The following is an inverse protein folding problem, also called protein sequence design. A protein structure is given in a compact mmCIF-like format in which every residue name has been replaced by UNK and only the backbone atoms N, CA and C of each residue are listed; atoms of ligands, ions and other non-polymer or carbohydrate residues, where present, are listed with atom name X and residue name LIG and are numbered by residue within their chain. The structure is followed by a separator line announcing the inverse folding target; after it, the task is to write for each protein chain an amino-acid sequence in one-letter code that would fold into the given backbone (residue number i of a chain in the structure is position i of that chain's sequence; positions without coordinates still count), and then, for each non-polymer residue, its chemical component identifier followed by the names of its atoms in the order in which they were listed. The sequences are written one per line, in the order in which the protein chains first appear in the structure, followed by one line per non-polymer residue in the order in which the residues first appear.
data_IF_474010497056
#
_entry.id   IF_474010497056
#
_cell.length_a   1.000
_cell.length_b   1.000
_cell.length_c   1.000
_cell.angle_alpha   90.00
_cell.angle_beta   90.00
_cell.angle_gamma   90.00
#
_symmetry.space_group_name_H-M   'P 1'
#
loop_
_entity.id
_entity.type
_entity.pdbx_description
1 polymer ?
#
# COMPACT_ATOMS: atom_id res chain seq x y z
N UNK A 1 -4.89 68.08 19.19
CA UNK A 1 -5.39 67.38 17.69
C UNK A 1 -5.18 68.21 16.32
N UNK A 2 -3.85 66.93 15.94
CA UNK A 2 -4.83 65.95 15.27
C UNK A 2 -3.83 65.23 15.10
N UNK A 3 -4.01 63.79 15.42
CA UNK A 3 -2.97 62.53 15.14
C UNK A 3 -3.22 61.93 13.49
N UNK A 4 -2.06 62.21 12.37
CA UNK A 4 -2.28 60.99 11.30
C UNK A 4 -2.51 59.88 11.67
N UNK A 5 -3.47 59.32 10.60
CA UNK A 5 -3.80 57.96 10.93
C UNK A 5 -2.43 56.98 9.68
N UNK A 6 -1.87 56.39 10.19
CA UNK A 6 -0.63 55.69 9.43
C UNK A 6 -1.69 54.86 8.37
N UNK A 7 -0.99 54.52 7.13
CA UNK A 7 -1.58 53.65 6.08
C UNK A 7 -1.68 52.33 6.65
N UNK A 8 -2.88 51.39 6.49
CA UNK A 8 -3.27 50.26 6.60
C UNK A 8 -2.86 49.34 6.10
N UNK A 9 -1.92 48.10 6.53
CA UNK A 9 -1.41 47.19 5.34
C UNK A 9 -2.23 46.00 5.73
N UNK A 10 -2.58 46.42 4.29
CA UNK A 10 -3.72 44.65 3.74
C UNK A 10 -2.90 43.89 3.85
N UNK A 11 -3.41 42.76 4.19
CA UNK A 11 -3.21 41.18 4.55
C UNK A 11 -2.72 40.85 2.66
N UNK A 12 -1.41 39.92 2.32
CA UNK A 12 -1.56 39.42 0.87
C UNK A 12 -3.02 38.67 0.34
N UNK A 13 -3.52 38.53 -0.70
CA UNK A 13 -4.23 37.65 -1.08
C UNK A 13 -3.59 35.79 -1.53
N UNK A 14 -4.10 35.26 -0.95
CA UNK A 14 -3.90 33.41 -1.08
C UNK A 14 -3.52 33.67 -2.60
N UNK A 15 -2.44 33.30 -3.12
CA UNK A 15 -1.83 32.94 -4.36
C UNK A 15 -2.80 31.56 -4.94
N UNK A 16 -3.72 32.02 -6.22
CA UNK A 16 -3.69 30.94 -6.52
C UNK A 16 -3.11 29.48 -6.65
N UNK A 17 -3.29 28.01 -6.19
CA UNK A 17 -2.88 27.14 -6.53
C UNK A 17 -2.10 27.24 -8.19
N UNK A 18 -1.02 26.80 -8.09
CA UNK A 18 -0.40 26.60 -9.44
C UNK A 18 -0.77 25.66 -10.74
N UNK A 19 -0.92 26.30 -11.82
CA UNK A 19 -2.24 24.83 -12.80
C UNK A 19 -0.89 24.18 -13.06
N UNK A 20 -1.60 22.68 -12.19
CA UNK A 20 -0.35 21.46 -12.68
C UNK A 20 0.03 21.58 -14.01
N UNK A 21 1.02 21.08 -13.98
CA UNK A 21 1.52 21.26 -15.51
C UNK A 21 0.75 19.85 -16.43
N UNK A 22 -0.27 20.67 -17.11
CA UNK A 22 -0.89 19.80 -18.40
C UNK A 22 -0.35 18.74 -19.16
N UNK A 23 -0.73 17.47 -19.13
CA UNK A 23 0.19 16.66 -19.92
C UNK A 23 -0.25 16.78 -21.66
N UNK A 24 1.01 17.36 -22.35
CA UNK A 24 1.32 17.50 -23.42
C UNK A 24 0.12 16.62 -24.48
N UNK A 25 -0.12 15.68 -24.00
CA UNK A 25 -0.89 14.62 -24.33
C UNK A 25 -1.87 14.04 -23.68
N UNK A 26 -3.19 14.10 -24.11
CA UNK A 26 -4.28 13.64 -23.30
C UNK A 26 -5.21 12.55 -24.14
N UNK A 27 -5.62 11.34 -23.54
CA UNK A 27 -6.37 10.65 -24.14
C UNK A 27 -7.35 11.24 -24.87
N UNK A 28 -8.26 10.61 -26.16
CA UNK A 28 -9.51 11.56 -26.56
C UNK A 28 -10.58 10.69 -25.71
N UNK A 29 -11.24 11.69 -25.30
CA UNK A 29 -13.13 11.47 -24.46
C UNK A 29 -13.59 10.57 -25.36
N UNK A 30 -14.26 9.40 -24.49
CA UNK A 30 -15.08 8.55 -25.10
C UNK A 30 -16.30 8.88 -26.08
N UNK A 31 -16.29 8.49 -27.56
CA UNK A 31 -17.09 9.35 -28.42
C UNK A 31 -18.44 8.89 -28.33
N UNK A 32 -18.65 7.73 -28.15
CA UNK A 32 -20.14 7.52 -27.23
C UNK A 32 -19.74 5.45 -27.24
N UNK A 33 -21.17 5.37 -26.84
CA UNK A 33 -21.40 3.98 -26.26
C UNK A 33 -22.06 3.37 -27.75
N UNK A 34 -21.17 1.85 -27.87
CA UNK A 34 -21.47 0.78 -28.70
C UNK A 34 -23.17 0.68 -28.80
N UNK A 35 -23.69 -0.04 -29.81
CA UNK A 35 -25.43 0.00 -29.89
C UNK A 35 -25.89 -1.29 -30.01
N UNK A 36 -24.75 -1.93 -31.21
CA UNK A 36 -24.47 -2.72 -31.86
C UNK A 36 -24.73 -4.19 -31.31
N UNK A 37 -25.58 -5.32 -31.48
CA UNK A 37 -25.55 -6.82 -31.03
C UNK A 37 -26.91 -6.39 -29.87
N UNK A 38 -27.11 -7.95 -29.75
CA UNK A 38 -28.45 -8.42 -28.32
C UNK A 38 -27.54 -8.05 -26.68
N UNK A 39 -28.45 -7.11 -26.13
CA UNK A 39 -28.21 -7.45 -24.94
C UNK A 39 -27.82 -8.44 -24.02
N UNK A 40 -27.09 -8.41 -23.05
CA UNK A 40 -26.99 -9.77 -22.17
C UNK A 40 -26.49 -9.29 -20.86
N UNK A 41 -27.20 -9.84 -20.06
CA UNK A 41 -27.04 -10.03 -18.78
C UNK A 41 -25.60 -10.40 -18.07
N UNK A 42 -24.35 -9.88 -17.45
CA UNK A 42 -23.28 -10.01 -17.00
C UNK A 42 -22.99 -9.52 -15.42
N UNK A 43 -22.20 -10.67 -14.81
CA UNK A 43 -21.60 -10.08 -13.64
C UNK A 43 -20.09 -9.80 -13.83
N UNK A 44 -19.89 -8.75 -13.45
CA UNK A 44 -18.21 -8.48 -13.17
C UNK A 44 -17.64 -8.73 -11.67
N UNK A 45 -16.92 -9.13 -11.60
CA UNK A 45 -15.50 -9.24 -10.09
C UNK A 45 -15.36 -7.79 -10.07
N UNK A 46 -16.07 -6.86 -10.36
CA UNK A 46 -15.85 -5.47 -9.74
C UNK A 46 -17.10 -5.63 -8.74
N UNK A 47 -17.17 -4.67 -7.62
CA UNK A 47 -17.47 -4.74 -6.27
C UNK A 47 -17.71 -3.42 -5.95
N UNK A 48 -18.75 -2.86 -5.70
CA UNK A 48 -19.11 -1.19 -5.94
C UNK A 48 -18.50 -0.78 -4.52
N UNK A 49 -18.17 0.37 -4.08
CA UNK A 49 -17.49 0.97 -3.00
C UNK A 49 -18.08 2.35 -2.59
N UNK A 50 -18.48 2.64 -1.27
CA UNK A 50 -19.44 3.80 -0.64
C UNK A 50 -18.21 4.51 -0.19
N UNK A 51 -17.66 5.15 -0.88
CA UNK A 51 -17.01 6.93 -0.58
C UNK A 51 -17.05 7.96 -0.06
N UNK A 52 -16.91 8.10 1.43
CA UNK A 52 -17.13 9.56 2.18
C UNK A 52 -16.86 10.72 1.48
N UNK A 53 -17.61 11.53 1.18
CA UNK A 53 -17.50 13.07 0.94
C UNK A 53 -16.71 13.59 2.36
N UNK A 54 -15.39 13.26 2.65
CA UNK A 54 -14.69 14.02 3.27
C UNK A 54 -13.40 14.18 3.08
N UNK A 55 -12.54 15.42 4.01
CA UNK A 55 -10.83 15.16 3.42
C UNK A 55 -10.75 14.00 4.29
N UNK A 56 -8.95 13.32 3.77
CA UNK A 56 -8.25 12.85 4.30
C UNK A 56 -6.74 13.70 4.49
N UNK A 57 -5.99 13.17 5.66
CA UNK A 57 -5.08 13.75 5.62
C UNK A 57 -3.90 13.20 5.13
N UNK A 58 -3.28 13.58 4.39
CA UNK A 58 -1.59 12.95 3.74
C UNK A 58 -0.58 13.22 5.09
N UNK A 59 0.47 12.52 5.22
CA UNK A 59 1.74 12.69 5.68
C UNK A 59 3.28 11.95 5.29
N UNK A 60 3.85 12.69 4.76
CA UNK A 60 5.23 12.40 4.26
C UNK A 60 5.97 11.26 5.80
N UNK A 61 6.36 10.12 5.78
CA UNK A 61 7.47 9.38 6.68
C UNK A 61 8.80 8.97 6.02
N UNK A 62 9.55 9.60 7.31
CA UNK A 62 11.38 9.12 6.46
C UNK A 62 11.48 8.23 8.06
N UNK A 63 12.17 7.31 7.39
CA UNK A 63 12.64 6.19 8.28
C UNK A 63 14.19 6.08 7.95
N UNK A 64 15.00 6.37 9.29
CA UNK A 64 16.27 5.63 9.11
C UNK A 64 16.53 5.10 10.53
N UNK A 65 17.40 3.58 9.62
CA UNK A 65 18.37 3.68 8.32
C UNK A 65 17.80 3.15 7.09
N UNK A 66 17.71 3.99 6.13
CA UNK A 66 16.83 3.52 4.67
C UNK A 66 17.31 2.41 3.92
N UNK A 67 15.79 2.10 3.51
CA UNK A 67 16.57 0.70 3.23
C UNK A 67 15.98 -0.71 3.40
N UNK A 68 14.85 -0.80 4.51
CA UNK A 68 14.31 -1.50 5.23
C UNK A 68 13.51 -2.10 4.21
N UNK A 69 12.92 -3.83 4.12
CA UNK A 69 12.34 -4.05 3.46
C UNK A 69 10.73 -3.46 3.82
N UNK A 70 10.20 -3.47 3.00
CA UNK A 70 8.40 -2.84 3.42
C UNK A 70 7.94 -3.19 4.21
N UNK A 71 8.28 -4.97 4.33
CA UNK A 71 7.32 -5.39 5.78
C UNK A 71 8.47 -4.56 6.77
N UNK A 72 9.25 -4.52 7.04
CA UNK A 72 9.46 -3.79 8.26
C UNK A 72 9.30 -2.89 8.86
N UNK A 73 9.16 -1.80 7.31
CA UNK A 73 8.43 -0.65 7.25
C UNK A 73 7.15 -0.92 7.91
N UNK A 74 6.46 -1.47 7.57
CA UNK A 74 5.11 -1.69 8.10
C UNK A 74 5.06 -1.77 10.06
N UNK A 75 5.56 -2.68 10.11
CA UNK A 75 6.20 -3.49 11.43
C UNK A 75 7.16 -2.30 12.60
N UNK A 76 7.73 -1.32 11.48
CA UNK A 76 8.38 0.11 12.16
C UNK A 76 6.59 0.96 12.69
N UNK A 77 6.12 1.26 12.07
CA UNK A 77 5.24 2.42 11.85
C UNK A 77 3.86 1.90 12.62
N UNK A 78 3.82 0.21 12.64
CA UNK A 78 2.78 -0.36 13.49
C UNK A 78 3.17 0.16 15.10
N UNK A 79 4.37 -0.19 15.55
CA UNK A 79 4.65 0.00 16.85
C UNK A 79 5.13 1.50 16.96
N UNK A 80 5.35 2.35 16.37
CA UNK A 80 4.97 3.54 16.18
C UNK A 80 3.14 4.24 16.48
N UNK A 81 2.67 3.69 15.90
CA UNK A 81 1.23 4.00 16.34
C UNK A 81 0.48 3.71 17.86
N UNK A 82 1.46 2.25 18.09
CA UNK A 82 1.22 1.96 19.33
C UNK A 82 1.31 2.78 20.24
N UNK A 83 2.72 2.68 20.40
CA UNK A 83 3.76 3.18 21.21
C UNK A 83 3.37 4.98 21.46
N UNK A 84 2.91 5.76 20.42
CA UNK A 84 2.82 7.04 20.42
C UNK A 84 1.57 7.25 20.25
N UNK A 85 0.79 6.65 20.98
CA UNK A 85 -0.85 6.30 20.45
C UNK A 85 -1.70 7.67 21.80
N UNK A 86 -1.31 7.79 22.70
CA UNK A 86 -1.31 8.99 23.44
C UNK A 86 -0.99 10.70 23.22
N UNK A 87 0.52 10.60 22.54
CA UNK A 87 0.26 12.09 22.00
C UNK A 87 0.19 12.47 20.97
N UNK A 88 0.63 11.49 20.01
CA UNK A 88 -0.15 11.78 18.27
C UNK A 88 -1.29 11.21 17.52
N UNK A 89 -1.26 9.93 17.99
CA UNK A 89 -2.33 9.21 16.95
C UNK A 89 -3.88 9.15 17.43
N UNK A 90 -4.11 9.59 18.89
CA UNK A 90 -5.23 9.38 19.71
C UNK A 90 -6.17 8.20 18.87
N UNK A 91 -7.27 7.89 19.26
CA UNK A 91 -8.10 6.93 18.53
C UNK A 91 -7.87 6.41 16.68
N UNK A 92 -7.34 7.34 16.25
CA UNK A 92 -6.98 7.15 14.47
C UNK A 92 -6.19 6.13 14.32
N UNK A 93 -6.42 5.50 13.02
CA UNK A 93 -5.87 4.50 13.18
C UNK A 93 -5.30 4.71 11.08
N UNK A 94 -4.21 4.98 11.70
CA UNK A 94 -3.24 5.62 9.75
C UNK A 94 -3.44 4.19 9.32
N UNK A 95 -3.35 4.51 8.11
CA UNK A 95 -2.92 3.68 6.84
C UNK A 95 -1.82 3.89 6.31
N UNK A 96 -0.86 3.31 5.83
CA UNK A 96 0.70 3.24 5.48
C UNK A 96 0.97 2.21 4.01
N UNK A 97 2.00 2.79 3.16
CA UNK A 97 1.62 2.08 2.35
C UNK A 97 3.04 1.36 1.89
N UNK A 98 3.91 1.23 3.23
CA UNK A 98 5.21 0.50 3.48
C UNK A 98 6.14 1.32 2.98
N UNK A 99 6.16 2.62 2.46
CA UNK A 99 7.38 3.37 1.83
C UNK A 99 7.01 4.69 2.56
N UNK A 100 6.63 5.80 1.85
CA UNK A 100 6.68 6.75 3.06
C UNK A 100 5.15 7.45 3.12
N UNK A 101 4.09 6.83 2.33
CA UNK A 101 2.63 7.72 2.60
C UNK A 101 2.19 7.31 3.80
N UNK A 102 1.78 8.47 4.61
CA UNK A 102 1.06 7.44 5.63
C UNK A 102 -0.24 8.31 5.38
N UNK A 103 -1.88 8.10 6.07
CA UNK A 103 -2.95 8.57 5.63
C UNK A 103 -4.00 8.30 6.76
N UNK A 104 -4.66 9.65 6.92
CA UNK A 104 -5.74 9.91 8.53
C UNK A 104 -6.98 10.12 7.89
N UNK A 105 -8.41 9.43 8.41
CA UNK A 105 -9.01 10.27 8.35
C UNK A 105 -9.40 11.85 9.10
N UNK A 106 -8.91 11.75 10.19
CA UNK A 106 -8.78 13.02 10.97
C UNK A 106 -7.58 13.52 11.04
N UNK A 107 -6.77 14.84 11.08
CA UNK A 107 -6.21 15.52 11.50
C UNK A 107 -5.04 14.79 12.90
N UNK A 108 -3.47 14.73 12.47
CA UNK A 108 -2.68 14.68 13.45
C UNK A 108 -2.42 15.68 14.29
N UNK A 109 -1.77 16.23 15.38
CA UNK A 109 -1.41 17.42 16.16
C UNK A 109 -0.38 17.74 15.43
N UNK A 110 -0.04 17.94 15.05
CA UNK A 110 1.11 18.27 13.56
C UNK A 110 1.05 19.77 13.13
N UNK A 111 2.02 20.48 13.59
CA UNK A 111 1.62 22.19 12.73
C UNK A 111 2.51 21.34 10.65
N UNK A 112 2.14 21.83 10.42
CA UNK A 112 1.86 22.03 8.60
C UNK A 112 2.81 22.47 8.27
N UNK A 113 4.20 23.31 9.20
CA UNK A 113 5.14 23.53 8.94
C UNK A 113 6.46 23.13 9.13
N UNK A 114 6.14 21.63 10.17
CA UNK A 114 7.33 21.36 11.47
C UNK A 114 6.90 19.89 10.87
N UNK A 115 8.27 19.33 11.21
CA UNK A 115 8.46 17.75 11.50
C UNK A 115 8.61 17.01 12.96
N UNK A 116 7.97 15.86 12.80
CA UNK A 116 8.22 15.68 14.26
C UNK A 116 9.06 14.17 14.39
N UNK A 117 10.00 14.16 14.86
CA UNK A 117 10.86 13.15 14.92
C UNK A 117 10.55 12.32 16.13
N UNK A 118 10.42 10.95 15.75
CA UNK A 118 10.41 9.79 16.42
C UNK A 118 11.40 8.58 16.89
N UNK A 119 11.73 8.75 18.14
CA UNK A 119 12.69 7.07 18.21
C UNK A 119 11.75 5.90 18.48
N UNK A 120 11.83 5.29 17.85
CA UNK A 120 11.17 3.44 17.73
C UNK A 120 12.04 2.40 17.41
N UNK A 121 11.70 1.88 18.92
CA UNK A 121 12.58 0.12 19.34
C UNK A 121 11.64 -0.93 18.64
N UNK A 122 12.24 -1.45 17.74
CA UNK A 122 11.30 -2.98 17.38
C UNK A 122 12.37 -3.97 18.17
N UNK A 123 11.29 -4.95 18.97
CA UNK A 123 11.67 -6.09 19.37
C UNK A 123 13.12 -7.01 18.21
N UNK A 124 13.89 -7.17 18.45
CA UNK A 124 15.11 -7.87 17.31
C UNK A 124 15.40 -9.34 17.96
N UNK A 125 16.04 -10.44 17.30
CA UNK A 125 16.71 -11.58 18.08
C UNK A 125 17.67 -11.54 18.41
N UNK A 126 17.97 -10.42 19.80
CA UNK A 126 19.04 -10.51 20.09
C UNK A 126 19.55 -9.36 20.81
N UNK A 127 19.15 -8.12 19.94
CA UNK A 127 19.26 -7.16 20.27
C UNK A 127 18.28 -6.21 19.71
N UNK A 128 17.38 -5.44 20.42
CA UNK A 128 16.67 -4.26 20.22
C UNK A 128 17.15 -3.14 18.81
N UNK A 129 15.94 -3.06 17.89
CA UNK A 129 16.83 -2.27 16.91
C UNK A 129 15.89 -0.90 16.53
N UNK A 130 16.76 0.20 16.69
CA UNK A 130 15.89 1.47 16.99
C UNK A 130 16.08 2.11 15.23
N UNK A 131 15.10 3.37 15.48
CA UNK A 131 14.77 3.40 14.24
C UNK A 131 14.21 5.50 14.17
N UNK A 132 15.15 5.89 13.41
CA UNK A 132 14.62 7.31 13.71
C UNK A 132 13.18 7.66 12.70
N UNK A 133 12.51 7.86 13.01
CA UNK A 133 10.75 7.62 12.05
C UNK A 133 10.41 9.58 12.48
N UNK A 134 10.60 10.39 10.72
CA UNK A 134 10.10 11.68 10.86
C UNK A 134 8.79 11.78 10.56
N UNK A 135 7.48 12.41 11.00
CA UNK A 135 6.27 12.38 9.96
C UNK A 135 6.20 13.83 9.78
N UNK A 136 5.83 14.09 8.33
CA UNK A 136 5.47 15.54 8.35
C UNK A 136 4.16 15.49 7.34
N UNK A 137 3.45 17.10 8.04
CA UNK A 137 2.43 16.81 7.21
C UNK A 137 2.25 17.42 5.32
N UNK A 138 1.61 17.13 4.46
CA UNK A 138 2.35 17.22 2.89
C UNK A 138 0.73 18.08 2.49
N UNK A 139 -0.36 17.09 2.76
CA UNK A 139 -1.43 17.71 1.75
C UNK A 139 -2.89 17.05 2.42
N UNK A 140 -3.72 17.96 2.30
CA UNK A 140 -5.03 17.05 2.36
C UNK A 140 -5.35 16.69 1.21
N UNK A 141 -6.06 15.27 1.02
CA UNK A 141 -6.90 14.36 -0.06
C UNK A 141 -8.05 14.89 -0.24
N UNK A 142 -8.71 15.48 -1.41
CA UNK A 142 -10.11 15.48 -0.75
C UNK A 142 -10.77 14.68 -1.75
N UNK A 143 -12.01 13.56 -1.06
CA UNK A 143 -12.81 12.61 -1.70
C UNK A 143 -13.76 13.06 -1.93
N UNK A 144 -14.39 14.12 -2.04
CA UNK A 144 -15.37 15.03 -2.91
C UNK A 144 -14.86 15.63 -4.02
N UNK A 145 -13.68 15.70 -4.67
CA UNK A 145 -13.22 16.39 -5.49
C UNK A 145 -13.17 14.52 -6.39
N UNK A 146 -12.80 13.17 -5.68
CA UNK A 146 -12.86 12.09 -6.42
C UNK A 146 -14.55 12.16 -7.14
N UNK A 147 -15.31 12.38 -6.11
CA UNK A 147 -17.12 12.12 -6.50
C UNK A 147 -17.19 13.25 -8.07
N UNK A 148 -16.81 14.23 -7.74
CA UNK A 148 -16.67 15.35 -8.78
C UNK A 148 -16.05 15.19 -10.27
N UNK A 149 -15.21 14.19 -10.33
CA UNK A 149 -14.30 13.53 -11.42
C UNK A 149 -15.30 12.44 -11.74
N UNK A 150 -15.51 11.14 -10.75
CA UNK A 150 -16.72 10.38 -11.31
C UNK A 150 -17.97 11.18 -12.08
N UNK A 151 -18.43 11.81 -11.39
CA UNK A 151 -19.56 12.29 -12.22
C UNK A 151 -18.86 13.00 -13.55
N UNK A 152 -18.22 12.88 -13.76
CA UNK A 152 -17.55 14.32 -14.81
C UNK A 152 -17.69 15.36 -14.99
N UNK A 153 -18.09 16.18 -13.90
CA UNK A 153 -17.58 17.50 -13.74
C UNK A 153 -16.29 18.08 -13.34
N UNK A 154 -14.96 17.36 -12.85
CA UNK A 154 -13.42 17.89 -13.29
C UNK A 154 -13.06 16.63 -14.60
N UNK A 155 -12.33 17.24 -15.13
CA UNK A 155 -11.89 17.30 -16.94
C UNK A 155 -10.89 15.92 -16.26
N UNK A 156 -10.36 15.48 -15.10
CA UNK A 156 -9.68 13.98 -14.86
C UNK A 156 -9.77 14.10 -13.62
N UNK A 157 -9.57 12.35 -13.37
CA UNK A 157 -9.43 11.54 -12.17
C UNK A 157 -7.90 12.11 -11.73
N UNK A 158 -8.20 12.37 -9.95
CA UNK A 158 -7.30 13.19 -9.11
C UNK A 158 -6.34 11.54 -8.64
N UNK A 159 -5.15 11.46 -9.40
CA UNK A 159 -4.39 9.91 -9.16
C UNK A 159 -4.08 9.87 -7.68
N UNK A 160 -3.94 10.85 -7.00
CA UNK A 160 -3.25 10.76 -5.30
C UNK A 160 -4.15 10.36 -5.01
N UNK A 161 -5.82 10.80 -5.12
CA UNK A 161 -6.51 10.13 -4.05
C UNK A 161 -7.05 8.91 -4.21
N UNK A 162 -6.81 8.04 -5.76
CA UNK A 162 -7.37 6.50 -6.18
C UNK A 162 -6.26 6.24 -4.95
N UNK A 163 -4.82 6.69 -5.45
CA UNK A 163 -3.17 6.21 -4.08
C UNK A 163 -4.15 5.83 -3.23
N UNK A 164 -4.81 7.34 -2.36
CA UNK A 164 -4.83 6.96 -0.94
C UNK A 164 -6.18 5.91 -0.98
N UNK A 165 -6.86 5.94 -1.40
CA UNK A 165 -7.65 5.02 -1.21
C UNK A 165 -7.10 3.53 -1.43
N UNK A 166 -5.91 2.99 -2.55
CA UNK A 166 -5.74 2.02 -2.94
C UNK A 166 -4.66 1.60 -1.11
N UNK A 167 -3.93 2.82 -0.90
CA UNK A 167 -3.46 2.20 0.17
C UNK A 167 -4.43 2.16 1.44
N UNK A 168 -5.23 2.77 1.10
CA UNK A 168 -6.16 2.34 2.55
C UNK A 168 -6.52 0.87 2.70
N UNK A 169 -7.26 0.35 1.42
CA UNK A 169 -7.18 -0.97 1.41
C UNK A 169 -6.79 -2.52 1.23
N UNK A 170 -5.37 -1.64 0.87
CA UNK A 170 -4.25 -2.43 1.33
C UNK A 170 -3.45 -2.80 2.47
N UNK A 171 -3.74 -2.03 3.68
CA UNK A 171 -3.16 -1.43 4.39
C UNK A 171 -3.11 -2.96 5.48
N UNK A 172 -4.02 -3.56 5.56
CA UNK A 172 -4.04 -4.83 6.61
C UNK A 172 -3.82 -5.87 5.81
N UNK A 173 -4.37 -6.01 4.44
CA UNK A 173 -3.82 -7.43 3.57
C UNK A 173 -2.67 -7.78 3.51
N UNK A 174 -1.81 -6.58 3.75
CA UNK A 174 0.01 -6.35 3.63
C UNK A 174 0.26 -5.97 4.71
N UNK A 175 -0.44 -6.97 5.84
CA UNK A 175 0.53 -6.90 7.11
C UNK A 175 -0.18 -8.42 7.73
N UNK A 176 -0.93 -8.98 7.04
CA UNK A 176 -1.54 -10.41 7.36
C UNK A 176 -1.00 -11.14 6.21
N UNK A 177 -0.87 -10.98 5.03
CA UNK A 177 -0.48 -11.74 3.92
C UNK A 177 0.50 -11.78 3.59
N UNK A 178 1.36 -12.14 2.87
CA UNK A 178 2.37 -12.23 1.82
C UNK A 178 2.34 -11.24 0.41
N UNK A 179 2.55 -9.89 0.37
CA UNK A 179 2.40 -8.94 -0.91
C UNK A 179 2.88 -9.52 -2.27
N UNK A 180 2.35 -9.89 -3.48
CA UNK A 180 3.05 -9.78 -4.35
C UNK A 180 2.43 -9.33 -5.82
N UNK A 181 3.20 -8.04 -5.96
CA UNK A 181 2.82 -7.43 -7.12
C UNK A 181 1.66 -6.58 -6.29
N UNK A 182 0.29 -6.45 -7.44
CA UNK A 182 -1.15 -6.22 -7.16
C UNK A 182 -1.71 -7.22 -5.92
N UNK A 183 -1.02 -8.68 -5.64
CA UNK A 183 -1.99 -9.63 -4.92
C UNK A 183 -1.71 -9.96 -4.07
N UNK A 184 -2.32 -10.59 -2.73
CA UNK A 184 -2.20 -10.82 -1.41
C UNK A 184 -2.17 -12.32 -1.70
N UNK A 185 -0.89 -13.17 -0.98
CA UNK A 185 -1.16 -14.60 -1.23
C UNK A 185 -0.74 -15.42 0.91
N UNK A 186 -1.30 -16.40 0.87
CA UNK A 186 -1.15 -17.30 1.88
C UNK A 186 -0.99 -18.37 2.03
N UNK A 187 -0.28 -19.34 2.83
CA UNK A 187 -0.64 -20.81 2.52
C UNK A 187 -1.45 -20.87 2.70
N UNK A 188 -2.16 -22.27 2.58
CA UNK A 188 -3.38 -22.94 2.84
C UNK A 188 -3.65 -23.54 3.95
N UNK A 189 -5.04 -23.22 4.36
CA UNK A 189 -4.98 -24.16 5.58
C UNK A 189 -5.42 -25.29 5.33
N UNK A 190 -5.15 -26.51 5.91
CA UNK A 190 -5.36 -27.55 5.64
C UNK A 190 -5.35 -27.96 4.21
N UNK A 191 -4.86 -28.03 3.23
CA UNK A 191 -4.22 -28.38 2.37
C UNK A 191 -2.93 -28.18 1.56
N UNK A 192 -1.97 -29.12 1.94
CA UNK A 192 -0.85 -29.07 0.94
C UNK A 192 -0.67 -29.35 -0.76
N UNK A 193 -0.38 -28.24 -1.65
CA UNK A 193 0.02 -28.49 -2.92
C UNK A 193 1.27 -28.87 -3.07
N UNK A 194 1.76 -29.63 -3.03
CA UNK A 194 3.23 -29.56 -3.54
C UNK A 194 3.31 -29.61 -5.03
N UNK A 195 4.51 -28.87 -5.27
CA UNK A 195 4.69 -29.18 -6.68
C UNK A 195 5.99 -29.78 -6.86
N UNK A 196 7.11 -30.35 -6.15
CA UNK A 196 8.08 -31.32 -5.74
C UNK A 196 9.27 -29.66 -5.61
N UNK A 197 10.56 -30.52 -5.88
CA UNK A 197 11.69 -29.69 -5.97
C UNK A 197 11.31 -28.14 -4.74
N UNK A 198 10.69 -29.01 -3.37
CA UNK A 198 10.54 -28.06 -2.26
C UNK A 198 9.72 -26.67 -2.62
N UNK A 199 8.93 -26.96 -3.32
CA UNK A 199 7.87 -25.47 -3.71
C UNK A 199 6.42 -26.28 -3.52
N UNK A 200 5.85 -25.46 -3.52
CA UNK A 200 3.92 -25.05 -3.70
C UNK A 200 3.08 -24.60 -3.97
N UNK A 201 2.25 -24.71 -4.26
CA UNK A 201 0.85 -23.51 -4.66
C UNK A 201 0.31 -23.11 -3.30
N UNK A 202 0.69 -21.43 -3.57
CA UNK A 202 -0.42 -20.74 -2.66
C UNK A 202 -1.20 -19.62 -3.12
N UNK A 203 -2.06 -20.08 -2.59
CA UNK A 203 -3.73 -19.24 -3.19
C UNK A 203 -4.17 -17.64 -2.64
N UNK A 204 -4.50 -17.08 -3.27
CA UNK A 204 -4.51 -15.68 -3.28
C UNK A 204 -5.43 -15.05 -3.85
N UNK A 205 -5.59 -13.72 -3.53
CA UNK A 205 -6.38 -12.82 -4.37
C UNK A 205 -5.19 -11.73 -5.08
N UNK A 206 -5.74 -11.41 -6.33
CA UNK A 206 -6.16 -10.11 -6.82
C UNK A 206 -6.80 -9.31 -6.44
N UNK A 207 -5.67 -7.44 -5.98
CA UNK A 207 -6.42 -6.58 -5.27
C UNK A 207 -6.67 -4.61 -6.25
N UNK A 208 -7.43 -4.31 -6.67
CA UNK A 208 -7.53 -2.95 -7.33
C UNK A 208 -8.29 -2.18 -6.63
N UNK A 209 -8.21 -1.11 -6.32
CA UNK A 209 -9.06 -0.01 -6.46
C UNK A 209 -9.23 0.83 -7.91
N UNK A 210 -10.36 1.07 -8.47
CA UNK A 210 -10.46 1.49 -9.83
C UNK A 210 -11.17 2.51 -9.60
N UNK A 211 -11.36 3.83 -10.38
CA UNK A 211 -12.76 4.33 -10.96
C UNK A 211 -13.64 3.79 -12.47
N UNK A 212 -14.57 4.04 -12.47
CA UNK A 212 -15.23 3.33 -13.26
C UNK A 212 -16.52 4.77 -13.57
N UNK A 213 -17.40 4.50 -14.58
CA UNK A 213 -18.27 5.21 -15.16
C UNK A 213 -19.25 5.69 -13.75
N UNK A 214 -19.75 4.33 -13.16
CA UNK A 214 -21.23 4.20 -12.19
C UNK A 214 -20.20 4.89 -10.47
N UNK A 215 -19.39 4.55 -10.12
CA UNK A 215 -18.54 5.05 -9.09
C UNK A 215 -17.02 4.18 -8.47
N UNK A 216 -16.46 3.86 -7.57
CA UNK A 216 -15.19 3.77 -7.33
C UNK A 216 -15.80 2.01 -7.69
N UNK A 217 -14.42 1.04 -7.94
CA UNK A 217 -14.78 -0.40 -7.91
C UNK A 217 -13.55 -0.69 -7.27
N UNK A 218 -13.75 -1.92 -6.24
CA UNK A 218 -12.78 -2.91 -6.12
C UNK A 218 -12.76 -3.94 -6.88
N UNK A 219 -11.52 -3.97 -7.69
CA UNK A 219 -11.35 -5.52 -8.48
C UNK A 219 -10.70 -6.40 -7.82
N UNK A 220 -11.75 -7.42 -7.38
CA UNK A 220 -11.24 -8.28 -6.75
C UNK A 220 -11.15 -10.04 -8.00
N UNK A 221 -10.11 -10.27 -7.94
CA UNK A 221 -9.75 -11.69 -8.56
C UNK A 221 -9.19 -13.39 -7.56
N UNK A 222 -9.58 -14.22 -7.70
CA UNK A 222 -8.55 -15.33 -7.43
C UNK A 222 -7.33 -15.76 -8.07
N UNK A 223 -6.16 -15.53 -6.87
CA UNK A 223 -5.15 -16.24 -7.90
C UNK A 223 -4.14 -17.16 -7.45
N UNK A 224 -3.12 -18.25 -8.00
CA UNK A 224 -2.38 -18.63 -7.03
C UNK A 224 -0.90 -18.81 -8.23
N UNK A 225 0.10 -19.04 -6.93
CA UNK A 225 1.16 -18.51 -7.32
C UNK A 225 2.35 -19.77 -6.51
N UNK A 226 3.37 -19.75 -7.26
CA UNK A 226 4.21 -21.19 -6.42
C UNK A 226 5.11 -20.22 -5.33
N UNK A 227 5.41 -21.31 -4.06
CA UNK A 227 6.31 -20.62 -3.31
C UNK A 227 7.17 -21.77 -2.42
N UNK A 228 8.35 -21.33 -2.12
CA UNK A 228 9.40 -22.52 -1.29
C UNK A 228 8.26 -22.63 -0.15
N UNK A 229 8.49 -24.26 0.25
CA UNK A 229 7.50 -25.02 1.26
C UNK A 229 8.46 -24.40 2.99
N UNK A 230 7.94 -23.84 3.62
CA UNK A 230 8.39 -23.68 5.06
C UNK A 230 8.57 -24.88 5.70
N UNK A 231 10.10 -25.86 5.53
CA UNK A 231 10.98 -27.06 5.73
C UNK A 231 11.99 -26.78 6.11
N UNK A 232 12.46 -27.67 6.88
CA UNK A 232 13.76 -28.43 7.10
C UNK A 232 14.64 -27.85 5.82
N UNK A 233 15.72 -27.28 5.75
CA UNK A 233 16.74 -27.67 4.96
C UNK A 233 17.00 -29.17 4.28
N UNK A 234 17.00 -29.89 5.08
CA UNK A 234 17.32 -31.47 4.72
C UNK A 234 16.32 -32.00 4.39
N UNK A 235 14.56 -31.96 4.56
CA UNK A 235 13.96 -32.26 3.56
C UNK A 235 14.21 -31.31 2.25
N UNK A 236 13.78 -30.04 2.14
CA UNK A 236 14.21 -29.27 0.68
C UNK A 236 15.24 -30.16 0.16
N UNK A 237 16.30 -30.14 0.30
CA UNK A 237 17.62 -31.05 -0.50
C UNK A 237 17.28 -32.47 -0.81
N UNK A 238 16.64 -33.14 -0.08
CA UNK A 238 15.36 -34.27 -0.58
C UNK A 238 14.72 -34.05 -1.88
N UNK A 239 14.43 -33.36 -1.47
CA UNK A 239 12.79 -32.99 -2.61
C UNK A 239 13.64 -32.28 -4.04
N UNK A 240 14.62 -31.66 -3.76
CA UNK A 240 15.12 -30.91 -4.97
C UNK A 240 16.79 -32.03 -5.57
N UNK A 241 16.68 -33.45 -4.67
CA UNK A 241 18.18 -34.34 -5.29
C UNK A 241 17.23 -35.44 -5.60
N UNK A 242 16.13 -35.51 -5.35
CA UNK A 242 14.94 -36.72 -5.39
C UNK A 242 15.74 -38.06 -4.58
N UNK A 243 15.87 -37.40 -3.16
CA UNK A 243 15.60 -38.73 -2.22
C UNK A 243 14.72 -38.68 -1.36
N UNK A 244 14.70 -40.28 -1.21
CA UNK A 244 12.76 -40.52 -0.34
C UNK A 244 13.86 -40.57 1.12
N UNK A 245 14.98 -40.22 1.19
CA UNK A 245 15.59 -40.23 2.69
C UNK A 245 16.79 -39.55 2.69
N UNK A 246 17.73 -39.04 4.02
CA UNK A 246 18.91 -38.41 4.00
C UNK A 246 20.03 -39.67 3.79
N UNK A 247 19.23 -40.82 4.33
CA UNK A 247 20.72 -41.71 4.64
C UNK A 247 20.77 -42.33 3.12
N UNK A 248 20.05 -42.41 1.70
CA UNK A 248 20.66 -42.45 1.14
C UNK A 248 22.19 -41.64 0.78
N UNK A 249 22.50 -40.75 1.13
CA UNK A 249 23.93 -39.57 0.76
C UNK A 249 24.59 -39.92 1.80
N UNK A 250 25.13 -41.05 1.79
CA UNK A 250 25.99 -41.19 3.27
C UNK A 250 27.65 -40.31 2.95
N UNK A 251 27.58 -39.93 1.36
CA UNK A 251 28.91 -39.31 1.01
C UNK A 251 28.68 -37.63 0.58
N UNK A 252 29.63 -37.12 0.70
CA UNK A 252 29.23 -35.49 0.10
C UNK A 252 28.58 -35.86 -0.44
N UNK A 253 28.01 -34.69 -1.14
CA UNK A 253 27.42 -34.00 -2.55
C UNK A 253 28.13 -33.79 -3.61
N UNK A 254 28.00 -34.30 -5.09
CA UNK A 254 28.80 -34.72 -6.28
C UNK A 254 28.43 -33.07 -6.59
N UNK A 255 29.61 -32.62 -7.12
CA UNK A 255 29.42 -31.44 -7.75
C UNK A 255 28.57 -30.99 -8.78
N UNK A 256 27.43 -31.81 -9.46
CA UNK A 256 26.45 -32.15 -10.35
C UNK A 256 25.31 -31.80 -9.03
N UNK A 257 25.33 -32.39 -8.04
CA UNK A 257 24.77 -32.18 -7.07
C UNK A 257 24.26 -30.69 -6.17
N UNK A 258 25.54 -30.20 -6.10
CA UNK A 258 25.70 -28.73 -5.27
C UNK A 258 25.04 -27.71 -6.61
N UNK A 259 25.65 -27.69 -7.69
CA UNK A 259 25.20 -26.62 -8.69
C UNK A 259 23.59 -26.84 -9.04
N UNK A 260 22.75 -27.39 -8.27
CA UNK A 260 21.12 -27.45 -8.34
C UNK A 260 20.83 -26.49 -7.04
N UNK A 261 21.57 -26.00 -6.33
CA UNK A 261 21.26 -24.52 -5.02
C UNK A 261 22.08 -23.53 -5.56
N UNK A 262 22.58 -23.68 -5.90
CA UNK A 262 23.27 -22.20 -6.74
C UNK A 262 22.33 -21.80 -7.93
#
# INVERSE_FOLDING_TARGET
MYAGAGPVLVPPTPTPPLPMPAYTFKPPPRPDFGTSGRTIKLQANFFEMDIPKIEIYHYEIDIKPEKCPRRVNREIVEHMVQHFKAQIFGDRKPVFDGRKNLYTAMPLPIARDKQVELEVTLPGEGKDRIFKVAIKWMACVSLQALHDALSGRLPSVPFETIQALDVVMRHLPSMRYTPVGRSFFTASEGCANPLGGGREVWFGFHQSVRPSLWKMMLNIDVSATAFYKAQPVIEFMCEVLDFKSIEEQQKPLTDSQRVKFT
#
